data_IF_370436280116
#
_entry.id   IF_370436280116
#
_cell.length_a   1.000
_cell.length_b   1.000
_cell.length_c   1.000
_cell.angle_alpha   90.00
_cell.angle_beta   90.00
_cell.angle_gamma   90.00
#
_symmetry.space_group_name_H-M   'P 1'
#
loop_
_entity.id
_entity.type
_entity.pdbx_description
1 polymer ?
#
# COMPACT_ATOMS: atom_id res chain seq x y z
N UNK A 1 -4.65 -63.20 5.62
CA UNK A 1 -4.13 -62.79 7.37
C UNK A 1 -3.26 -61.85 7.72
N UNK A 2 -3.47 -61.02 8.01
CA UNK A 2 -4.52 -60.40 9.20
C UNK A 2 -4.42 -59.04 8.45
N UNK A 3 -5.44 -58.27 8.06
CA UNK A 3 -5.65 -56.83 8.19
C UNK A 3 -5.68 -56.26 9.41
N UNK A 4 -5.45 -55.17 10.02
CA UNK A 4 -5.81 -54.64 11.57
C UNK A 4 -5.81 -53.22 10.46
N UNK A 5 -7.43 -53.25 10.55
CA UNK A 5 -7.89 -51.37 10.44
C UNK A 5 -8.00 -50.93 11.72
N UNK A 6 -8.40 -49.53 12.09
CA UNK A 6 -8.22 -48.82 13.03
C UNK A 6 -9.33 -48.16 12.57
N UNK A 7 -10.41 -48.06 13.71
CA UNK A 7 -11.57 -47.32 13.16
C UNK A 7 -11.31 -45.74 13.07
N UNK A 8 -12.09 -44.80 12.61
CA UNK A 8 -12.20 -43.42 12.55
C UNK A 8 -13.08 -43.10 13.36
N UNK A 9 -13.46 -42.44 14.01
CA UNK A 9 -14.57 -42.22 14.87
C UNK A 9 -14.37 -40.21 14.10
N UNK A 10 -15.63 -40.40 13.21
CA UNK A 10 -16.59 -39.31 13.29
C UNK A 10 -17.29 -38.36 14.03
N UNK A 11 -16.79 -37.65 14.53
CA UNK A 11 -17.50 -36.79 15.71
C UNK A 11 -17.79 -35.33 15.61
N UNK A 12 -18.59 -34.51 14.87
CA UNK A 12 -18.97 -33.38 14.64
C UNK A 12 -18.55 -32.75 16.10
N UNK A 13 -18.41 -31.50 15.50
CA UNK A 13 -18.90 -30.42 16.98
C UNK A 13 -18.68 -29.01 16.12
N UNK A 14 -19.66 -28.69 15.61
CA UNK A 14 -19.94 -27.43 15.23
C UNK A 14 -19.87 -26.48 16.97
N UNK A 15 -18.82 -25.71 16.78
CA UNK A 15 -18.80 -24.57 17.84
C UNK A 15 -18.08 -23.40 16.89
N UNK A 16 -18.74 -22.32 16.24
CA UNK A 16 -19.28 -21.28 16.62
C UNK A 16 -18.54 -20.27 17.50
N UNK A 17 -18.37 -19.16 16.40
CA UNK A 17 -18.61 -17.72 17.32
C UNK A 17 -17.30 -17.72 18.47
N UNK A 18 -16.36 -17.04 17.90
CA UNK A 18 -16.01 -15.34 18.46
C UNK A 18 -15.34 -14.44 17.17
N UNK A 19 -16.08 -14.15 16.41
CA UNK A 19 -15.61 -13.19 15.79
C UNK A 19 -15.31 -11.91 16.50
N UNK A 20 -14.36 -11.24 16.65
CA UNK A 20 -13.74 -10.49 17.72
C UNK A 20 -14.91 -9.24 16.93
N UNK A 21 -15.80 -8.84 17.15
CA UNK A 21 -16.27 -7.35 16.94
C UNK A 21 -15.30 -6.93 17.14
N UNK A 22 -14.24 -6.52 15.82
CA UNK A 22 -13.58 -5.29 15.66
C UNK A 22 -14.54 -4.10 15.54
N UNK A 23 -14.47 -3.10 16.02
CA UNK A 23 -15.65 -2.04 15.17
C UNK A 23 -14.50 -2.07 14.41
N UNK A 24 -15.54 -1.58 13.66
CA UNK A 24 -15.49 -1.72 12.11
C UNK A 24 -14.90 -0.08 12.05
N UNK A 25 -13.50 0.61 12.20
CA UNK A 25 -13.12 1.94 11.96
C UNK A 25 -13.82 2.48 10.35
N UNK A 26 -14.46 3.28 10.66
CA UNK A 26 -14.80 3.81 8.81
C UNK A 26 -13.42 4.47 8.50
N UNK A 27 -13.50 3.70 7.01
CA UNK A 27 -12.23 3.91 6.19
C UNK A 27 -12.70 5.63 6.39
N UNK A 28 -10.97 6.15 6.11
CA UNK A 28 -11.15 7.73 5.45
C UNK A 28 -10.05 7.81 5.05
N UNK A 29 -9.62 8.57 4.80
CA UNK A 29 -8.00 9.48 4.20
C UNK A 29 -7.43 9.77 5.10
N UNK A 30 -6.25 9.09 5.48
CA UNK A 30 -5.52 9.70 6.18
C UNK A 30 -3.86 9.65 5.53
N UNK A 31 -3.33 11.25 5.56
CA UNK A 31 -2.25 11.64 4.88
C UNK A 31 -1.64 12.38 5.38
N UNK A 32 0.26 12.19 5.30
CA UNK A 32 0.95 12.99 5.86
C UNK A 32 2.08 13.80 5.10
N UNK A 33 2.76 14.78 4.78
CA UNK A 33 3.45 15.74 4.05
C UNK A 33 4.61 15.75 4.68
N UNK A 34 5.69 15.66 4.36
CA UNK A 34 6.50 16.69 4.78
C UNK A 34 7.58 17.08 3.55
N UNK A 35 8.84 18.07 3.42
CA UNK A 35 9.48 18.85 2.76
C UNK A 35 11.11 18.00 2.31
N UNK A 36 11.47 18.21 1.35
CA UNK A 36 12.72 17.60 1.15
C UNK A 36 13.62 18.28 0.13
N UNK A 37 15.01 18.12 0.13
CA UNK A 37 15.79 18.35 -1.23
C UNK A 37 16.72 16.79 -1.61
N UNK A 38 16.78 16.92 -2.88
CA UNK A 38 18.13 16.33 -3.55
C UNK A 38 18.50 16.35 -4.86
N UNK A 39 20.20 15.92 -4.66
CA UNK A 39 20.74 16.46 -6.00
C UNK A 39 20.26 15.25 -7.37
N UNK A 40 20.18 15.98 -8.03
CA UNK A 40 19.90 15.09 -9.44
C UNK A 40 20.42 15.83 -10.90
N UNK A 41 21.37 15.11 -11.26
CA UNK A 41 22.63 15.43 -12.34
C UNK A 41 22.75 16.93 -11.83
N UNK A 42 23.19 16.95 -10.92
CA UNK A 42 24.29 18.52 -10.18
C UNK A 42 22.95 19.22 -10.11
N UNK A 43 21.63 19.32 -10.24
CA UNK A 43 20.61 20.27 -9.87
C UNK A 43 19.80 19.83 -8.62
N UNK A 44 19.68 20.46 -7.82
CA UNK A 44 19.23 20.65 -6.35
C UNK A 44 17.48 20.80 -7.05
N UNK A 45 16.29 19.77 -6.54
CA UNK A 45 15.55 19.72 -6.91
C UNK A 45 14.77 19.41 -5.12
N UNK A 46 13.88 20.80 -4.88
CA UNK A 46 12.97 20.76 -3.95
C UNK A 46 11.92 19.93 -3.67
N UNK A 47 11.14 19.11 -3.10
CA UNK A 47 10.12 18.26 -3.06
C UNK A 47 9.00 18.40 -2.22
N UNK A 48 7.73 17.85 -1.97
CA UNK A 48 6.97 17.45 -1.05
C UNK A 48 6.74 15.66 -1.45
N UNK A 49 7.37 15.33 -0.33
CA UNK A 49 6.54 13.53 -0.06
C UNK A 49 5.20 13.94 0.32
N UNK A 50 4.17 13.47 -0.13
CA UNK A 50 3.28 13.20 0.78
C UNK A 50 2.65 11.55 0.24
N UNK A 51 2.55 11.18 1.86
CA UNK A 51 2.17 9.36 1.81
C UNK A 51 1.04 9.27 2.65
N UNK A 52 0.11 8.17 2.64
CA UNK A 52 -0.98 8.16 2.98
C UNK A 52 -1.64 7.04 2.63
N UNK A 53 -3.06 6.89 3.18
CA UNK A 53 -4.32 5.79 2.61
C UNK A 53 -5.41 7.24 2.18
N UNK A 54 -5.63 6.08 0.78
CA UNK A 54 -6.91 6.78 0.09
C UNK A 54 -7.91 5.41 0.32
N UNK A 55 -9.18 6.28 0.40
CA UNK A 55 -10.26 5.32 0.79
C UNK A 55 -11.16 4.98 -0.97
N UNK A 56 -11.01 4.00 -1.28
CA UNK A 56 -11.85 3.74 -2.36
C UNK A 56 -13.23 3.06 -2.09
N UNK A 57 -14.16 3.95 -2.95
CA UNK A 57 -15.46 3.52 -2.70
C UNK A 57 -16.13 2.86 -4.16
N UNK A 58 -17.29 2.33 -3.34
CA UNK A 58 -18.06 1.66 -4.81
C UNK A 58 -19.23 2.75 -5.07
N UNK A 59 -19.80 1.83 -6.52
CA UNK A 59 -20.92 3.00 -7.14
C UNK A 59 -21.58 3.33 -5.83
N UNK A 60 -21.60 3.13 -5.25
CA UNK A 60 -23.06 3.52 -4.18
C UNK A 60 -22.37 4.66 -3.23
N UNK A 61 -21.31 5.06 -3.41
CA UNK A 61 -20.47 5.76 -2.70
C UNK A 61 -19.76 5.21 -0.61
N UNK A 62 -20.10 4.08 -0.97
CA UNK A 62 -19.74 3.49 0.04
C UNK A 62 -17.91 2.77 0.28
N UNK A 63 -17.23 3.23 1.31
CA UNK A 63 -16.18 2.55 1.89
C UNK A 63 -16.07 1.01 1.37
N UNK A 64 -15.02 1.14 0.27
CA UNK A 64 -14.58 -0.49 0.08
C UNK A 64 -13.20 -1.11 0.49
N UNK A 65 -12.37 0.21 0.14
CA UNK A 65 -11.29 -0.42 -0.07
C UNK A 65 -10.42 0.72 0.80
N UNK A 66 -8.66 0.38 1.31
CA UNK A 66 -7.99 1.73 1.76
C UNK A 66 -7.04 1.27 0.81
N UNK A 67 -6.41 1.89 0.05
CA UNK A 67 -5.11 2.00 -0.92
C UNK A 67 -4.03 2.83 -0.35
N UNK A 68 -2.50 2.33 0.39
CA UNK A 68 -1.78 3.09 0.82
C UNK A 68 -0.84 3.75 -0.26
N UNK A 69 -0.45 4.63 -0.31
CA UNK A 69 0.34 5.11 -1.40
C UNK A 69 1.48 6.05 -0.65
N UNK A 70 2.64 6.59 -1.51
CA UNK A 70 3.31 7.88 -1.79
C UNK A 70 3.84 8.29 -2.86
N UNK A 71 4.05 9.70 -2.39
CA UNK A 71 3.90 10.72 -3.85
C UNK A 71 4.70 11.60 -3.79
N UNK A 72 5.76 11.56 -5.15
CA UNK A 72 6.66 13.01 -4.92
C UNK A 72 6.26 14.18 -5.74
N UNK A 73 6.15 15.44 -5.32
CA UNK A 73 5.66 16.43 -5.99
C UNK A 73 6.81 17.49 -5.89
N UNK A 74 7.29 18.11 -7.55
CA UNK A 74 8.45 18.81 -7.18
C UNK A 74 7.92 20.36 -7.44
N UNK A 75 8.20 21.03 -6.29
CA UNK A 75 8.20 22.31 -5.47
C UNK A 75 8.55 23.47 -6.73
N UNK A 76 8.16 24.77 -6.82
CA UNK A 76 9.28 25.39 -7.41
C UNK A 76 8.77 25.59 -8.46
N UNK A 77 7.18 24.53 -9.56
CA UNK A 77 7.71 24.33 -10.97
C UNK A 77 6.37 25.35 -11.36
N UNK A 78 6.84 26.09 -12.48
CA UNK A 78 6.15 27.58 -13.08
C UNK A 78 4.63 27.07 -13.39
N UNK A 79 4.59 25.86 -13.99
CA UNK A 79 3.30 25.58 -15.01
C UNK A 79 3.23 24.09 -14.01
N UNK A 80 2.72 24.03 -13.50
CA UNK A 80 2.24 22.71 -12.97
C UNK A 80 1.68 21.32 -13.94
N UNK A 81 0.35 22.74 -14.74
CA UNK A 81 -0.18 21.71 -16.09
C UNK A 81 0.40 20.73 -16.95
N UNK A 82 1.40 21.59 -16.79
CA UNK A 82 2.84 20.40 -18.19
C UNK A 82 3.46 19.24 -17.73
N UNK A 83 3.94 19.88 -16.09
CA UNK A 83 4.56 18.66 -15.42
C UNK A 83 3.47 17.66 -15.40
N UNK A 84 4.10 16.45 -16.37
CA UNK A 84 3.75 15.51 -16.53
C UNK A 84 4.12 14.34 -14.61
N UNK A 85 2.34 13.36 -14.78
CA UNK A 85 2.57 12.61 -13.91
C UNK A 85 3.21 11.28 -13.70
N UNK A 86 3.79 10.37 -12.89
CA UNK A 86 3.88 9.07 -13.47
C UNK A 86 3.11 8.24 -12.43
N UNK A 87 2.67 7.28 -12.48
CA UNK A 87 1.91 6.57 -11.62
C UNK A 87 2.54 5.15 -11.83
N UNK A 88 2.88 4.48 -10.72
CA UNK A 88 4.03 3.18 -11.36
C UNK A 88 3.75 2.38 -9.73
N UNK A 89 3.69 1.41 -10.06
CA UNK A 89 2.84 -0.30 -9.65
C UNK A 89 3.83 -1.34 -10.06
N UNK A 90 4.17 -2.22 -8.42
CA UNK A 90 4.50 -3.36 -8.65
C UNK A 90 3.86 -4.36 -9.46
N UNK A 91 4.69 -5.47 -9.91
CA UNK A 91 3.96 -6.80 -10.67
C UNK A 91 3.68 -7.63 -9.68
N UNK A 92 3.18 -8.72 -10.36
CA UNK A 92 3.08 -9.71 -9.25
C UNK A 92 1.87 -10.09 -8.94
N UNK A 93 1.01 -10.99 -8.32
CA UNK A 93 -0.15 -10.78 -7.48
C UNK A 93 0.52 -10.67 -5.98
N UNK A 94 0.38 -9.30 -5.96
CA UNK A 94 0.07 -8.96 -4.17
C UNK A 94 1.49 -8.73 -3.41
N UNK A 95 2.76 -7.95 -4.61
CA UNK A 95 4.19 -7.56 -4.85
C UNK A 95 3.80 -5.90 -4.06
N UNK A 96 4.37 -5.39 -3.12
CA UNK A 96 4.26 -4.04 -2.12
C UNK A 96 4.70 -3.15 -3.12
N UNK A 97 4.48 -2.08 -3.95
CA UNK A 97 5.04 -0.64 -4.45
C UNK A 97 6.05 -0.45 -3.77
N UNK A 98 6.23 -0.52 -2.40
CA UNK A 98 7.53 -0.38 -1.62
C UNK A 98 9.37 -0.61 -2.31
N UNK A 99 9.26 -1.56 -3.25
CA UNK A 99 10.06 -1.63 -3.85
C UNK A 99 10.70 -0.52 -4.87
N UNK A 100 9.67 0.08 -5.71
CA UNK A 100 9.61 0.77 -6.50
C UNK A 100 10.32 2.43 -5.95
N UNK A 101 9.55 2.58 -4.96
CA UNK A 101 9.84 3.67 -3.79
C UNK A 101 11.39 3.62 -3.33
N UNK A 102 11.72 2.36 -2.81
CA UNK A 102 13.32 2.24 -1.85
C UNK A 102 14.18 1.74 -2.92
N UNK A 103 14.09 1.19 -4.55
CA UNK A 103 14.55 0.73 -5.00
C UNK A 103 14.91 1.19 -6.36
N UNK A 104 13.85 1.67 -6.44
CA UNK A 104 14.27 2.10 -8.13
C UNK A 104 13.61 3.27 -8.29
N UNK A 105 12.84 4.12 -8.28
CA UNK A 105 12.26 5.33 -8.73
C UNK A 105 11.68 6.70 -7.07
N UNK A 106 11.91 6.06 -5.96
CA UNK A 106 11.72 7.39 -5.13
C UNK A 106 13.42 7.82 -5.04
N UNK A 107 13.25 9.25 -4.30
CA UNK A 107 14.36 10.10 -4.47
C UNK A 107 15.56 9.72 -3.52
N UNK A 108 15.47 8.54 -2.87
CA UNK A 108 16.07 8.18 -2.21
C UNK A 108 16.42 6.79 -2.29
N UNK A 109 17.11 6.31 -2.38
CA UNK A 109 17.57 4.76 -1.93
C UNK A 109 18.41 3.98 -1.43
N UNK A 110 17.48 2.90 -0.42
CA UNK A 110 18.30 2.06 0.43
C UNK A 110 19.78 1.18 -0.14
N UNK A 111 20.73 1.55 0.70
CA UNK A 111 21.65 0.60 -0.17
C UNK A 111 21.67 -0.63 0.80
N UNK A 112 22.14 -1.62 -0.10
CA UNK A 112 22.03 -2.83 0.00
C UNK A 112 23.57 -3.34 -0.16
N UNK A 113 23.97 -4.35 0.89
CA UNK A 113 25.33 -4.70 1.09
C UNK A 113 25.63 -6.32 0.70
#
# INVERSE_FOLDING_TARGET
MSITETPSPNGASKENGAAKEEAKKELSDQLVETTHAVSIGGQQIDYTATTGTIVLKDEEDKAKASLFFTAYTRNGVADVGQRPITFAFNGGPGSSSVWLHMGVLGPKRVLMD
#
